data_IF_960828531489
#
_entry.id   IF_960828531489
#
_cell.length_a   1.000
_cell.length_b   1.000
_cell.length_c   1.000
_cell.angle_alpha   90.00
_cell.angle_beta   90.00
_cell.angle_gamma   90.00
#
_symmetry.space_group_name_H-M   'P 1'
#
loop_
_entity.id
_entity.type
_entity.pdbx_description
1 polymer ?
#
# COMPACT_ATOMS: atom_id res chain seq x y z
N UNK A 1 -20.19 13.26 6.65
CA UNK A 1 -19.89 11.87 6.71
C UNK A 1 -18.88 11.82 7.97
N UNK A 2 -18.96 11.32 8.92
CA UNK A 2 -18.01 11.57 10.19
C UNK A 2 -17.09 10.29 9.50
N UNK A 3 -16.00 10.76 10.06
CA UNK A 3 -14.81 10.00 9.31
C UNK A 3 -14.06 9.27 10.66
N UNK A 4 -14.45 8.22 10.68
CA UNK A 4 -14.19 6.66 12.07
C UNK A 4 -12.45 6.82 11.90
N UNK A 5 -11.60 6.86 12.98
CA UNK A 5 -10.44 6.60 12.78
C UNK A 5 -10.33 4.93 12.62
N UNK A 6 -11.24 4.44 13.09
CA UNK A 6 -11.01 2.82 13.16
C UNK A 6 -10.92 2.03 11.50
N UNK A 7 -12.09 3.05 10.87
CA UNK A 7 -12.18 2.72 9.59
C UNK A 7 -10.97 2.88 8.74
N UNK A 8 -10.23 4.39 8.54
CA UNK A 8 -9.45 4.64 8.53
C UNK A 8 -8.38 3.95 7.92
N UNK A 9 -7.59 3.45 9.51
CA UNK A 9 -6.94 2.09 10.31
C UNK A 9 -7.41 0.75 9.34
N UNK A 10 -8.34 0.13 9.29
CA UNK A 10 -8.43 -1.04 8.39
C UNK A 10 -8.31 -0.51 6.82
N UNK A 11 -8.69 0.84 6.52
CA UNK A 11 -8.75 0.93 4.95
C UNK A 11 -7.12 1.56 3.81
N UNK A 12 -6.37 1.78 5.28
CA UNK A 12 -4.96 2.48 4.80
C UNK A 12 -3.97 1.91 5.74
N UNK A 13 -3.85 1.21 6.36
CA UNK A 13 -3.30 0.56 7.02
C UNK A 13 -2.16 -0.64 6.28
N UNK A 14 -0.89 -0.05 5.95
CA UNK A 14 -0.10 -1.24 5.35
C UNK A 14 -0.73 -1.30 3.53
N UNK A 15 -1.64 -0.41 3.16
CA UNK A 15 -1.93 -0.34 1.51
C UNK A 15 -0.78 0.53 0.90
N UNK A 16 -0.24 0.03 0.01
CA UNK A 16 0.46 0.32 -1.08
C UNK A 16 0.09 -0.01 -2.07
N UNK A 17 0.84 1.49 -2.88
CA UNK A 17 0.31 1.05 -4.39
C UNK A 17 1.66 1.43 -5.56
N UNK A 18 1.21 0.16 -6.35
CA UNK A 18 2.55 0.37 -7.25
C UNK A 18 2.75 1.45 -8.15
N UNK A 19 3.47 2.11 -8.43
CA UNK A 19 3.70 2.97 -9.44
C UNK A 19 3.36 2.94 -10.65
N UNK A 20 3.55 1.36 -11.57
CA UNK A 20 3.56 1.16 -12.68
C UNK A 20 2.09 0.81 -12.97
N UNK A 21 1.77 -0.35 -11.82
CA UNK A 21 0.03 -0.91 -12.19
C UNK A 21 -1.11 -0.30 -11.66
N UNK A 22 -0.27 0.68 -10.61
CA UNK A 22 -1.67 1.38 -9.75
C UNK A 22 -2.55 0.26 -8.99
N UNK A 23 -1.82 -1.05 -8.57
CA UNK A 23 -2.58 -1.81 -7.91
C UNK A 23 -2.26 -1.80 -6.60
N UNK A 24 -3.28 -2.34 -5.84
CA UNK A 24 -3.73 -1.94 -4.73
C UNK A 24 -2.71 -3.34 -3.54
N UNK A 25 -1.72 -3.05 -2.98
CA UNK A 25 -1.05 -4.07 -2.56
C UNK A 25 -1.26 -4.45 -0.62
N UNK A 26 -1.38 -5.25 0.37
CA UNK A 26 -1.19 -4.95 1.88
C UNK A 26 -0.38 -5.87 2.06
N UNK A 27 0.85 -5.20 2.78
CA UNK A 27 2.35 -5.57 3.05
C UNK A 27 2.55 -5.23 3.96
N UNK A 28 3.51 -5.58 5.02
CA UNK A 28 4.40 -5.30 5.90
C UNK A 28 5.39 -3.55 5.33
N UNK A 29 5.20 -3.08 6.10
CA UNK A 29 6.32 -1.89 5.29
C UNK A 29 7.75 -2.16 5.76
N UNK A 30 8.00 -3.20 6.56
CA UNK A 30 9.31 -2.88 6.75
C UNK A 30 9.83 -4.20 5.31
N UNK A 31 9.07 -4.88 4.99
CA UNK A 31 9.57 -5.92 3.79
C UNK A 31 9.51 -4.92 2.27
N UNK A 32 8.75 -3.66 2.28
CA UNK A 32 8.39 -2.90 1.53
C UNK A 32 9.99 -2.24 1.02
N UNK A 33 9.87 -1.23 2.12
CA UNK A 33 11.74 -0.73 2.51
C UNK A 33 12.48 -1.96 1.92
N UNK A 34 12.60 -3.03 2.69
CA UNK A 34 13.24 -3.96 1.79
C UNK A 34 13.88 -4.10 0.32
N UNK A 35 12.86 -3.81 -0.01
CA UNK A 35 12.77 -4.47 -1.99
C UNK A 35 11.97 -5.69 -1.88
N UNK A 36 11.63 -6.56 -0.96
CA UNK A 36 11.55 -7.81 -0.88
C UNK A 36 9.28 -8.53 -1.40
N UNK A 37 8.94 -7.01 -1.81
CA UNK A 37 7.63 -6.87 -2.19
C UNK A 37 7.85 -6.87 -3.66
N UNK A 38 7.39 -7.28 -4.19
CA UNK A 38 6.88 -7.40 -5.80
C UNK A 38 5.36 -6.83 -5.94
N UNK A 39 5.01 -6.37 -6.89
CA UNK A 39 3.52 -5.87 -7.85
C UNK A 39 3.49 -7.76 -8.55
N UNK A 40 2.01 -8.13 -7.70
CA UNK A 40 1.55 -9.48 -7.90
C UNK A 40 0.97 -9.44 -9.65
N UNK A 41 0.98 -8.06 -10.60
CA UNK A 41 0.59 -7.96 -11.52
C UNK A 41 1.79 -7.46 -12.55
N UNK A 42 2.35 -6.60 -12.43
CA UNK A 42 3.24 -6.02 -13.42
C UNK A 42 5.17 -6.80 -12.17
N UNK A 43 5.80 -7.28 -11.53
CA UNK A 43 6.60 -7.70 -10.74
C UNK A 43 7.49 -6.77 -10.47
N UNK A 44 6.84 -5.63 -10.33
CA UNK A 44 8.03 -4.30 -10.25
C UNK A 44 7.68 -3.86 -8.56
N UNK A 45 9.24 -3.50 -8.15
CA UNK A 45 9.29 -3.24 -6.90
C UNK A 45 8.93 -1.92 -5.70
N UNK A 46 8.76 -0.94 -6.95
CA UNK A 46 8.14 0.42 -6.97
C UNK A 46 7.08 0.74 -6.17
N UNK A 47 6.70 0.40 -5.21
CA UNK A 47 5.32 0.58 -4.26
C UNK A 47 5.39 2.17 -3.53
N UNK A 48 4.22 2.56 -3.43
CA UNK A 48 4.21 4.27 -2.65
C UNK A 48 3.28 3.70 -1.36
N UNK A 49 3.55 4.63 -0.55
CA UNK A 49 2.28 4.22 0.47
C UNK A 49 0.51 5.19 -0.19
N UNK A 50 -0.14 4.55 0.17
CA UNK A 50 -1.50 5.67 0.05
C UNK A 50 -1.41 6.99 0.70
N UNK A 51 -1.62 7.99 0.44
CA UNK A 51 -1.72 9.74 0.85
C UNK A 51 -2.95 9.56 1.54
N UNK A 52 -2.61 10.12 3.14
CA UNK A 52 -3.80 10.36 4.08
C UNK A 52 -4.62 11.63 3.41
N UNK A 53 -5.91 11.60 3.18
CA UNK A 53 -6.47 12.67 2.86
C UNK A 53 -7.47 13.20 3.84
#
# INVERSE_FOLDING_TARGET
MVKFPEAEARLMRNVFICRACKSKIKAPNMKIIQGKVSCRKCSGKALRPVRRK
#
